data_IF_525241619835
#
_entry.id   IF_525241619835
#
_cell.length_a   1.000
_cell.length_b   1.000
_cell.length_c   1.000
_cell.angle_alpha   90.00
_cell.angle_beta   90.00
_cell.angle_gamma   90.00
#
_symmetry.space_group_name_H-M   'P 1'
#
loop_
_entity.id
_entity.type
_entity.pdbx_description
1 polymer ?
#
# COMPACT_ATOMS: atom_id res chain seq x y z
N UNK A 1 3.83 -39.19 20.01
CA UNK A 1 3.87 -39.46 18.93
C UNK A 1 5.49 -39.29 18.97
N UNK A 2 5.85 -41.10 18.59
CA UNK A 2 7.52 -41.18 18.21
C UNK A 2 8.02 -40.73 16.92
N UNK A 3 8.78 -40.12 16.07
CA UNK A 3 9.22 -39.58 15.30
C UNK A 3 9.50 -41.12 14.36
N UNK A 4 8.85 -40.90 12.72
CA UNK A 4 9.49 -42.22 12.07
C UNK A 4 10.59 -42.30 11.91
N UNK A 5 11.35 -43.64 11.83
CA UNK A 5 12.61 -44.54 11.99
C UNK A 5 12.62 -43.57 10.29
N UNK A 6 14.14 -43.19 9.90
CA UNK A 6 15.34 -42.66 9.36
C UNK A 6 15.58 -43.66 8.53
N UNK A 7 15.45 -44.43 7.42
CA UNK A 7 16.01 -45.86 6.70
C UNK A 7 17.40 -45.26 6.49
N UNK A 8 18.03 -46.54 6.66
CA UNK A 8 19.39 -47.11 6.90
C UNK A 8 20.15 -46.89 5.96
N UNK A 9 20.69 -46.14 4.83
CA UNK A 9 21.40 -45.85 3.74
C UNK A 9 22.42 -47.33 3.88
N UNK A 10 22.44 -47.99 4.05
CA UNK A 10 23.53 -49.27 4.24
C UNK A 10 23.32 -50.43 3.72
N UNK A 11 21.50 -50.28 3.13
CA UNK A 11 21.73 -51.53 2.70
C UNK A 11 21.63 -51.29 1.19
N UNK A 12 21.82 -50.84 0.56
CA UNK A 12 21.79 -50.50 -1.05
C UNK A 12 23.52 -50.86 -1.44
N UNK A 13 24.50 -50.60 -0.12
CA UNK A 13 25.83 -51.09 -0.94
C UNK A 13 26.25 -52.17 -0.70
N UNK A 14 25.31 -53.64 0.06
CA UNK A 14 25.79 -54.65 0.09
C UNK A 14 24.75 -55.88 -1.05
N UNK A 15 23.97 -55.13 -1.52
CA UNK A 15 23.68 -55.80 -2.92
C UNK A 15 24.93 -56.20 -4.23
N UNK A 16 25.21 -55.23 -4.30
CA UNK A 16 26.33 -54.90 -5.74
C UNK A 16 27.81 -55.36 -5.53
N UNK A 17 27.65 -56.26 -6.19
CA UNK A 17 29.04 -57.32 -5.76
C UNK A 17 30.44 -56.92 -6.50
N UNK A 18 31.54 -56.94 -6.25
CA UNK A 18 32.56 -55.93 -6.56
C UNK A 18 32.97 -55.87 -8.03
N UNK A 19 32.13 -56.61 -8.86
CA UNK A 19 32.26 -56.88 -10.58
C UNK A 19 31.67 -55.11 -10.74
N UNK A 20 30.48 -54.34 -9.98
CA UNK A 20 29.55 -53.40 -10.59
C UNK A 20 30.97 -51.99 -10.56
N UNK A 21 31.53 -52.12 -9.69
CA UNK A 21 32.47 -51.06 -9.54
C UNK A 21 33.56 -50.77 -10.99
N UNK A 22 34.22 -52.11 -11.68
CA UNK A 22 34.77 -52.02 -12.76
C UNK A 22 34.16 -51.63 -13.75
N UNK A 23 32.73 -51.96 -14.08
CA UNK A 23 31.59 -51.79 -15.09
C UNK A 23 31.46 -49.90 -15.23
N UNK A 24 31.53 -49.41 -13.58
CA UNK A 24 31.03 -48.11 -13.77
C UNK A 24 32.39 -46.85 -13.98
N UNK A 25 33.51 -47.57 -13.38
CA UNK A 25 34.37 -46.99 -14.27
C UNK A 25 34.75 -47.01 -15.54
N UNK A 26 34.78 -48.30 -16.06
CA UNK A 26 34.98 -48.02 -17.88
C UNK A 26 34.10 -47.23 -18.14
N UNK A 27 32.44 -47.51 -17.55
CA UNK A 27 31.50 -46.94 -18.41
C UNK A 27 31.72 -45.27 -17.88
N UNK A 28 32.25 -44.67 -16.77
CA UNK A 28 32.37 -43.17 -16.95
C UNK A 28 33.87 -42.86 -17.92
N UNK A 29 34.57 -43.48 -17.87
CA UNK A 29 35.74 -43.15 -18.58
C UNK A 29 35.22 -42.83 -19.71
N UNK A 30 34.47 -43.92 -20.54
CA UNK A 30 34.65 -43.69 -21.89
C UNK A 30 32.91 -42.67 -22.18
N UNK A 31 32.22 -42.10 -21.27
CA UNK A 31 31.53 -41.26 -21.07
C UNK A 31 32.03 -39.42 -21.43
N UNK A 32 33.31 -40.01 -20.17
CA UNK A 32 34.22 -38.75 -20.07
C UNK A 32 34.79 -38.26 -20.92
N UNK A 33 35.60 -39.11 -21.50
CA UNK A 33 36.53 -39.40 -22.96
C UNK A 33 36.13 -38.68 -24.52
N UNK A 34 34.57 -39.60 -25.01
CA UNK A 34 33.92 -39.81 -25.96
C UNK A 34 33.04 -38.42 -26.47
N UNK A 35 32.70 -37.69 -24.98
CA UNK A 35 31.55 -36.71 -25.20
C UNK A 35 32.17 -35.67 -25.53
N UNK A 36 33.64 -35.00 -25.08
CA UNK A 36 34.04 -33.33 -25.24
C UNK A 36 34.16 -33.28 -27.02
N UNK A 37 34.40 -33.63 -27.50
CA UNK A 37 34.98 -34.00 -29.39
C UNK A 37 33.88 -33.82 -29.89
N UNK A 38 32.32 -34.12 -29.78
CA UNK A 38 30.97 -34.07 -30.41
C UNK A 38 30.70 -32.78 -29.98
N UNK A 39 30.67 -32.49 -28.72
CA UNK A 39 30.17 -31.23 -27.89
C UNK A 39 30.98 -29.49 -28.33
N UNK A 40 32.35 -29.80 -28.58
CA UNK A 40 32.57 -28.94 -28.78
C UNK A 40 32.37 -27.90 -30.40
N UNK A 41 32.09 -29.03 -31.11
CA UNK A 41 32.13 -28.42 -32.67
C UNK A 41 30.30 -28.63 -32.63
N UNK A 42 29.56 -28.44 -31.78
CA UNK A 42 28.35 -27.72 -31.51
C UNK A 42 28.08 -26.27 -30.99
N UNK A 43 29.56 -26.51 -29.78
CA UNK A 43 29.93 -25.38 -28.89
C UNK A 43 29.94 -24.11 -29.83
N UNK A 44 31.26 -24.29 -30.38
CA UNK A 44 31.84 -23.37 -32.01
C UNK A 44 30.60 -22.86 -32.77
N UNK A 45 29.56 -23.94 -33.74
CA UNK A 45 28.41 -23.46 -34.03
C UNK A 45 27.29 -22.24 -32.99
N UNK A 46 27.34 -22.90 -31.94
CA UNK A 46 26.70 -22.12 -30.94
C UNK A 46 27.23 -20.76 -30.93
N UNK A 47 28.87 -20.45 -31.21
CA UNK A 47 28.91 -19.53 -30.49
C UNK A 47 29.59 -18.44 -31.83
N UNK A 48 28.86 -19.07 -33.18
CA UNK A 48 28.85 -18.13 -34.23
C UNK A 48 27.53 -17.56 -34.56
N UNK A 49 26.55 -17.55 -33.68
CA UNK A 49 24.95 -17.03 -33.61
C UNK A 49 25.22 -15.67 -32.98
N UNK A 50 26.02 -15.71 -32.20
CA UNK A 50 25.79 -14.46 -31.34
C UNK A 50 26.68 -12.91 -32.21
N UNK A 51 27.45 -13.32 -33.24
CA UNK A 51 28.06 -12.41 -33.88
C UNK A 51 27.50 -12.01 -35.28
N UNK A 52 26.35 -12.52 -35.88
CA UNK A 52 25.68 -12.39 -36.86
C UNK A 52 24.25 -11.44 -35.85
N UNK A 53 23.82 -12.14 -34.82
CA UNK A 53 22.85 -11.15 -33.79
C UNK A 53 23.00 -9.34 -33.81
N UNK A 54 25.08 -9.77 -33.49
CA UNK A 54 25.00 -8.55 -32.70
C UNK A 54 25.44 -7.61 -34.76
N UNK A 55 25.72 -8.00 -35.21
CA UNK A 55 25.10 -7.42 -36.43
C UNK A 55 24.14 -6.87 -36.97
N UNK A 56 22.90 -7.92 -36.54
CA UNK A 56 21.82 -7.48 -37.24
C UNK A 56 20.77 -6.65 -35.87
N UNK A 57 21.44 -6.59 -35.17
CA UNK A 57 21.28 -5.74 -33.95
C UNK A 57 21.51 -3.86 -34.15
N UNK A 58 22.98 -3.84 -34.57
CA UNK A 58 23.84 -2.87 -35.03
C UNK A 58 22.53 -1.94 -36.09
N UNK A 59 22.29 -2.61 -36.59
CA UNK A 59 21.71 -2.50 -38.09
C UNK A 59 20.49 -1.87 -38.11
N UNK A 60 19.53 -2.24 -36.41
CA UNK A 60 18.15 -2.05 -36.50
C UNK A 60 17.79 -0.90 -35.54
N UNK A 61 19.07 -0.75 -34.65
CA UNK A 61 19.24 0.26 -33.81
C UNK A 61 20.70 1.11 -34.04
N UNK A 62 20.14 2.22 -34.80
CA UNK A 62 21.22 3.28 -35.36
C UNK A 62 21.55 4.35 -33.94
N UNK A 63 20.87 3.92 -32.99
CA UNK A 63 21.68 4.88 -31.52
C UNK A 63 22.69 4.25 -31.00
N UNK A 64 22.59 3.07 -31.30
CA UNK A 64 23.91 1.98 -30.49
C UNK A 64 25.35 3.02 -30.97
N UNK A 65 26.00 3.55 -29.86
CA UNK A 65 27.59 3.88 -30.36
C UNK A 65 28.26 2.57 -29.88
N UNK A 66 28.86 2.18 -30.29
CA UNK A 66 29.79 1.30 -30.46
C UNK A 66 31.16 1.15 -29.43
N UNK A 67 30.73 2.12 -28.75
CA UNK A 67 31.58 2.72 -27.37
C UNK A 67 30.94 2.14 -25.86
N UNK A 68 29.48 2.37 -25.77
CA UNK A 68 28.78 1.43 -24.61
C UNK A 68 28.47 0.07 -24.81
N UNK A 69 28.38 -0.50 -23.61
CA UNK A 69 28.73 -2.22 -23.48
C UNK A 69 27.53 -2.40 -24.36
N UNK A 70 27.28 -3.13 -25.08
CA UNK A 70 25.51 -3.13 -25.88
C UNK A 70 24.46 -4.27 -24.48
N UNK A 71 25.06 -4.43 -23.33
CA UNK A 71 24.05 -5.04 -22.15
C UNK A 71 23.39 -3.89 -21.26
N UNK A 72 23.83 -2.75 -21.55
CA UNK A 72 23.07 -1.26 -21.06
C UNK A 72 22.33 -1.03 -22.14
N UNK A 73 22.77 -0.91 -23.36
CA UNK A 73 21.63 -0.43 -24.84
C UNK A 73 20.53 -1.84 -24.46
N UNK A 74 20.62 -2.82 -24.52
CA UNK A 74 19.36 -3.55 -24.14
C UNK A 74 18.82 -3.46 -22.83
N UNK A 75 19.22 -3.18 -21.44
CA UNK A 75 18.50 -2.55 -20.40
C UNK A 75 17.62 -1.26 -20.57
N UNK A 76 18.06 -0.42 -21.35
CA UNK A 76 17.70 0.84 -21.79
C UNK A 76 16.54 0.52 -22.93
N UNK A 77 16.83 -0.44 -23.61
CA UNK A 77 15.32 -0.65 -24.69
C UNK A 77 14.62 -1.86 -24.07
N UNK A 78 14.75 -2.51 -22.83
CA UNK A 78 13.93 -3.23 -22.59
C UNK A 78 13.27 -2.30 -21.41
N UNK A 79 13.69 -1.28 -20.45
CA UNK A 79 13.27 -0.67 -19.56
C UNK A 79 12.32 -0.01 -19.95
N UNK A 80 12.41 0.88 -21.78
CA UNK A 80 11.70 1.77 -22.47
C UNK A 80 10.76 1.08 -23.23
N UNK A 81 10.40 -0.04 -23.53
CA UNK A 81 9.53 -1.09 -23.71
C UNK A 81 8.83 -1.41 -23.13
N UNK A 82 9.16 -1.66 -21.86
CA UNK A 82 7.96 -1.87 -20.22
C UNK A 82 7.46 -0.45 -19.76
N UNK A 83 8.21 0.15 -20.47
CA UNK A 83 7.66 1.54 -19.99
C UNK A 83 6.49 1.77 -20.21
N UNK A 84 6.74 1.41 -21.62
CA UNK A 84 5.43 2.28 -23.03
C UNK A 84 4.36 0.96 -23.11
N UNK A 85 4.72 -0.25 -22.63
CA UNK A 85 3.89 -1.35 -22.35
C UNK A 85 2.67 -1.03 -21.32
N UNK A 86 3.47 -0.52 -20.16
CA UNK A 86 2.82 0.06 -18.97
C UNK A 86 2.47 1.35 -19.07
N UNK A 87 2.40 2.06 -19.85
CA UNK A 87 2.06 3.58 -19.80
C UNK A 87 0.61 3.89 -19.87
N UNK A 88 -0.49 3.08 -20.62
CA UNK A 88 -1.81 3.28 -19.88
C UNK A 88 -2.09 2.95 -18.82
N UNK A 89 -1.72 1.90 -17.95
CA UNK A 89 -2.02 1.69 -16.70
C UNK A 89 -1.01 2.75 -15.65
N UNK A 90 0.08 3.36 -15.49
CA UNK A 90 0.80 3.79 -15.24
C UNK A 90 -0.23 5.52 -15.27
N UNK A 91 -0.71 5.88 -16.02
CA UNK A 91 -1.36 6.60 -16.86
C UNK A 91 -2.86 7.14 -15.69
N UNK A 92 -3.56 5.63 -15.66
CA UNK A 92 -4.70 5.57 -14.86
C UNK A 92 -4.31 6.08 -13.69
N UNK A 93 -2.94 5.22 -12.96
CA UNK A 93 -2.57 4.95 -11.52
C UNK A 93 -2.40 6.44 -11.22
N UNK A 94 -1.78 7.56 -12.11
CA UNK A 94 -1.34 8.85 -11.74
C UNK A 94 -2.73 9.80 -11.92
N UNK A 95 -4.05 9.52 -12.90
CA UNK A 95 -5.00 10.17 -12.81
C UNK A 95 -5.91 10.15 -11.54
N UNK A 96 -5.45 8.45 -11.19
CA UNK A 96 -6.51 8.23 -10.06
C UNK A 96 -5.64 8.88 -9.30
N UNK A 97 -4.55 9.12 -8.74
CA UNK A 97 -3.71 9.83 -7.49
C UNK A 97 -3.63 11.26 -7.44
N UNK A 98 -4.31 12.20 -8.35
CA UNK A 98 -4.34 13.15 -8.74
C UNK A 98 -6.04 13.53 -8.28
N UNK A 99 -6.69 12.49 -9.03
CA UNK A 99 -8.26 12.74 -8.28
C UNK A 99 -8.43 12.51 -6.91
N UNK A 100 -7.58 11.65 -6.36
CA UNK A 100 -7.33 11.48 -4.70
C UNK A 100 -7.35 13.01 -3.94
N UNK A 101 -6.23 13.54 -4.76
CA UNK A 101 -5.25 14.80 -3.86
C UNK A 101 -6.56 15.75 -3.69
N UNK A 102 -7.27 16.00 -5.21
CA UNK A 102 -8.61 17.05 -5.47
C UNK A 102 -9.59 16.47 -4.45
N UNK A 103 -9.51 15.41 -4.10
CA UNK A 103 -10.60 15.15 -3.16
C UNK A 103 -10.43 15.06 -1.81
N UNK A 104 -9.42 15.00 -1.17
CA UNK A 104 -8.81 15.08 -0.34
C UNK A 104 -8.84 16.74 0.22
N UNK A 105 -8.63 17.73 -0.98
CA UNK A 105 -8.36 19.20 -0.80
C UNK A 105 -10.13 19.51 -0.79
N UNK A 106 -10.76 19.22 -1.56
CA UNK A 106 -12.28 19.53 -1.52
C UNK A 106 -12.91 19.58 -0.30
N UNK A 107 -12.28 18.14 0.94
CA UNK A 107 -12.55 17.75 1.65
C UNK A 107 -12.19 18.53 2.68
N UNK A 108 -10.84 19.06 2.73
CA UNK A 108 -10.33 19.74 3.74
C UNK A 108 -10.98 21.50 3.44
N UNK A 109 -10.82 22.36 2.53
CA UNK A 109 -12.01 23.27 2.11
C UNK A 109 -13.51 23.64 2.91
N UNK A 110 -14.33 22.25 2.19
CA UNK A 110 -15.47 22.31 2.98
C UNK A 110 -15.27 21.94 4.49
N UNK A 111 -14.47 21.33 5.22
CA UNK A 111 -14.49 21.54 6.28
C UNK A 111 -14.19 22.96 6.97
N UNK A 112 -13.13 23.51 6.32
CA UNK A 112 -12.53 24.74 6.69
C UNK A 112 -13.87 25.91 6.62
N UNK A 113 -14.76 25.98 5.65
CA UNK A 113 -16.05 26.27 5.79
C UNK A 113 -16.95 26.48 6.90
N UNK A 114 -17.08 25.26 7.06
CA UNK A 114 -18.13 24.46 8.31
C UNK A 114 -17.74 25.42 9.23
N UNK A 115 -16.39 24.91 9.66
CA UNK A 115 -15.82 25.77 10.93
C UNK A 115 -15.92 27.37 10.81
N UNK A 116 -15.87 28.14 9.75
CA UNK A 116 -15.88 29.76 9.62
C UNK A 116 -17.40 29.91 9.88
N UNK A 117 -18.17 28.72 9.50
CA UNK A 117 -19.45 29.60 9.70
C UNK A 117 -20.08 29.54 11.41
N UNK A 118 -19.98 31.41 11.71
CA UNK A 118 -20.37 31.40 12.80
C UNK A 118 -21.93 31.53 12.98
N UNK A 119 -21.88 30.30 14.09
CA UNK A 119 -24.13 30.13 14.15
C UNK A 119 -24.67 31.50 14.42
N UNK A 120 -25.49 31.83 13.00
CA UNK A 120 -25.94 32.52 12.67
C UNK A 120 -27.40 32.43 14.10
N UNK A 121 -27.32 33.36 14.85
CA UNK A 121 -28.72 32.57 16.08
C UNK A 121 -30.35 33.13 15.53
N UNK A 122 -30.23 33.59 14.26
CA UNK A 122 -31.34 33.52 13.66
C UNK A 122 -32.08 32.64 12.96
N UNK A 123 -31.14 31.50 12.00
CA UNK A 123 -31.95 30.50 11.54
C UNK A 123 -32.37 29.51 12.49
N UNK A 124 -32.36 29.51 13.92
CA UNK A 124 -33.56 28.50 14.44
C UNK A 124 -35.01 28.18 14.41
N UNK A 125 -35.45 29.00 13.71
CA UNK A 125 -37.17 29.31 13.56
C UNK A 125 -37.63 29.05 12.21
N UNK A 126 -37.00 28.55 11.46
CA UNK A 126 -37.90 27.76 10.09
C UNK A 126 -37.19 26.59 9.52
N UNK A 127 -36.91 25.77 11.21
CA UNK A 127 -37.03 24.24 10.76
C UNK A 127 -37.90 23.59 10.78
N UNK A 128 -39.51 23.66 9.98
CA UNK A 128 -40.75 23.11 9.98
C UNK A 128 -41.29 23.07 8.66
N UNK A 129 -41.90 21.27 8.34
CA UNK A 129 -42.52 21.57 7.05
C UNK A 129 -41.32 21.39 5.90
N UNK A 130 -40.75 20.40 5.76
CA UNK A 130 -40.60 19.80 4.38
C UNK A 130 -41.40 18.54 4.21
N UNK A 131 -42.09 18.24 3.14
CA UNK A 131 -43.29 17.69 2.71
C UNK A 131 -42.63 16.26 3.05
N UNK A 132 -43.14 14.91 3.70
CA UNK A 132 -42.73 13.31 3.10
C UNK A 132 -42.90 13.19 1.81
N UNK A 133 -41.06 12.67 1.48
CA UNK A 133 -40.70 12.22 0.36
C UNK A 133 -41.93 11.25 -0.56
N UNK A 134 -42.17 11.46 -2.06
CA UNK A 134 -42.62 10.83 -2.64
C UNK A 134 -42.05 9.17 -2.88
N UNK A 135 -43.16 8.12 -3.00
CA UNK A 135 -42.40 7.08 -3.20
C UNK A 135 -41.47 6.81 -4.36
N UNK A 136 -40.34 6.46 -4.24
CA UNK A 136 -39.46 5.64 -4.57
C UNK A 136 -40.02 4.54 -5.40
N UNK A 137 -40.02 5.03 -6.83
CA UNK A 137 -40.42 3.59 -7.74
C UNK A 137 -39.43 2.76 -7.96
N UNK A 138 -39.64 1.49 -7.47
CA UNK A 138 -38.44 0.07 -7.86
C UNK A 138 -38.19 0.42 -9.31
N UNK A 139 -37.39 1.02 -9.87
CA UNK A 139 -36.80 0.50 -11.11
C UNK A 139 -36.36 -0.89 -11.24
N UNK A 140 -36.67 -1.32 -12.65
CA UNK A 140 -36.49 -2.99 -12.95
C UNK A 140 -35.02 -3.01 -12.96
N UNK A 141 -34.92 -4.31 -12.36
CA UNK A 141 -33.57 -5.01 -12.06
C UNK A 141 -33.55 -5.60 -13.47
N UNK A 142 -32.48 -4.61 -14.41
CA UNK A 142 -31.81 -5.68 -15.60
C UNK A 142 -30.13 -5.71 -15.08
N UNK A 143 -29.81 -7.01 -14.72
CA UNK A 143 -28.60 -7.18 -14.64
C UNK A 143 -28.29 -7.92 -16.15
N UNK A 144 -28.01 -6.29 -16.65
CA UNK A 144 -26.67 -6.65 -17.91
C UNK A 144 -25.64 -6.02 -17.75
N UNK A 145 -24.36 -6.87 -17.37
CA UNK A 145 -23.26 -5.77 -17.84
C UNK A 145 -22.80 -5.52 -19.23
N UNK A 146 -23.17 -4.11 -19.32
CA UNK A 146 -23.54 -3.00 -20.10
C UNK A 146 -21.81 -2.03 -19.56
N UNK A 147 -20.67 -2.62 -19.76
CA UNK A 147 -19.60 -1.28 -19.69
C UNK A 147 -20.32 -0.05 -20.78
N UNK A 148 -20.41 0.48 -19.50
CA UNK A 148 -21.18 2.47 -19.81
C UNK A 148 -19.75 2.71 -20.37
N UNK A 149 -19.56 3.09 -21.12
CA UNK A 149 -18.92 4.12 -21.88
C UNK A 149 -19.48 5.40 -21.34
N UNK A 150 -18.11 5.91 -20.64
CA UNK A 150 -18.87 7.54 -20.94
C UNK A 150 -18.89 8.32 -21.62
N UNK A 151 -20.47 8.56 -21.38
CA UNK A 151 -21.18 9.83 -22.05
C UNK A 151 -20.06 10.86 -22.37
N UNK A 152 -19.69 11.61 -23.44
CA UNK A 152 -18.68 13.13 -23.29
C UNK A 152 -20.06 13.68 -22.87
N UNK A 153 -18.86 15.02 -21.69
CA UNK A 153 -19.45 15.31 -20.84
C UNK A 153 -20.24 16.77 -21.99
N UNK A 154 -21.40 16.91 -21.84
CA UNK A 154 -21.74 18.45 -22.38
C UNK A 154 -20.96 19.54 -22.87
N UNK A 155 -20.69 20.23 -23.08
CA UNK A 155 -20.34 21.45 -23.35
C UNK A 155 -20.50 22.56 -22.01
N UNK A 156 -19.93 22.94 -21.02
CA UNK A 156 -20.65 23.48 -20.39
C UNK A 156 -20.78 25.12 -20.50
N UNK A 157 -22.48 25.17 -20.45
CA UNK A 157 -22.46 26.21 -20.94
C UNK A 157 -21.78 27.64 -20.13
N UNK A 158 -21.85 28.86 -20.94
CA UNK A 158 -20.68 30.27 -20.54
C UNK A 158 -21.50 30.56 -19.30
N UNK A 159 -20.78 31.49 -18.41
CA UNK A 159 -21.23 31.77 -17.62
C UNK A 159 -21.99 33.30 -17.47
N UNK A 160 -23.44 32.73 -17.59
CA UNK A 160 -24.48 33.82 -17.93
C UNK A 160 -24.55 34.41 -16.52
N UNK A 161 -24.88 35.61 -17.32
CA UNK A 161 -25.15 36.40 -15.76
C UNK A 161 -26.42 36.24 -15.05
N UNK A 162 -26.46 36.39 -13.65
CA UNK A 162 -27.54 36.21 -12.60
C UNK A 162 -28.50 37.55 -13.02
N UNK A 163 -29.44 36.94 -13.60
CA UNK A 163 -30.48 37.88 -13.65
C UNK A 163 -31.33 37.80 -12.89
N UNK A 164 -31.47 38.72 -11.56
CA UNK A 164 -32.09 39.38 -10.27
C UNK A 164 -33.60 39.00 -10.77
N UNK A 165 -34.15 37.31 -10.88
CA UNK A 165 -35.38 37.66 -10.61
C UNK A 165 -36.06 38.03 -9.24
N UNK A 166 -37.27 39.35 -8.92
CA UNK A 166 -37.51 39.85 -8.20
C UNK A 166 -38.24 38.58 -7.43
N UNK A 167 -38.40 38.90 -6.06
CA UNK A 167 -38.93 37.68 -5.24
C UNK A 167 -40.22 37.70 -5.41
N UNK A 168 -41.07 36.53 -5.37
CA UNK A 168 -42.29 36.08 -5.74
C UNK A 168 -43.32 36.61 -4.26
N UNK A 169 -43.64 37.17 -4.31
CA UNK A 169 -44.49 37.59 -3.14
C UNK A 169 -45.47 36.39 -2.40
N UNK A 170 -45.14 36.49 -1.38
CA UNK A 170 -45.34 35.15 -0.24
C UNK A 170 -47.03 35.03 -0.12
N UNK A 171 -47.63 33.58 0.23
CA UNK A 171 -48.62 33.72 -0.19
C UNK A 171 -49.22 33.84 1.45
N UNK A 172 -50.73 34.86 1.72
CA UNK A 172 -51.09 35.29 2.74
C UNK A 172 -51.08 34.31 3.56
N UNK A 173 -50.62 34.46 5.13
CA UNK A 173 -50.92 33.93 5.75
C UNK A 173 -51.84 33.80 6.53
N UNK A 174 -53.28 32.70 6.31
CA UNK A 174 -54.58 32.76 7.33
C UNK A 174 -53.87 32.14 8.56
N UNK A 175 -54.50 33.81 9.32
CA UNK A 175 -54.62 33.74 10.47
C UNK A 175 -55.53 32.72 11.09
N UNK A 176 -54.94 31.75 11.44
CA UNK A 176 -55.95 30.65 12.42
C UNK A 176 -56.34 31.76 13.65
N UNK A 177 -57.65 31.33 14.03
CA UNK A 177 -57.88 31.73 15.38
C UNK A 177 -57.43 30.77 16.43
N UNK A 178 -57.41 31.28 17.66
CA UNK A 178 -56.78 31.34 18.86
C UNK A 178 -57.96 30.13 19.51
N UNK A 179 -57.40 29.07 19.24
CA UNK A 179 -58.39 27.99 19.83
C UNK A 179 -58.33 27.90 21.58
N UNK A 180 -58.50 28.61 22.25
CA UNK A 180 -59.20 28.68 23.54
C UNK A 180 -59.42 27.30 24.26
N UNK A 181 -57.93 27.20 24.81
CA UNK A 181 -58.63 25.41 25.52
C UNK A 181 -59.11 25.92 27.41
N UNK A 182 -59.97 25.89 27.11
CA UNK A 182 -60.80 25.71 28.37
C UNK A 182 -62.49 25.20 28.38
N UNK A 183 -62.76 24.63 28.05
CA UNK A 183 -63.83 23.78 28.67
C UNK A 183 -64.19 22.65 28.91
N UNK A 184 -64.69 22.85 30.66
CA UNK A 184 -64.54 21.95 31.38
C UNK A 184 -65.85 20.87 30.90
N UNK A 185 -65.71 19.63 30.76
CA UNK A 185 -66.40 18.74 30.58
C UNK A 185 -67.54 18.39 31.55
N UNK A 186 -68.80 19.28 31.40
CA UNK A 186 -70.01 19.38 32.39
C UNK A 186 -70.59 17.91 31.61
N UNK A 187 -71.59 17.52 32.84
CA UNK A 187 -72.00 16.20 32.56
C UNK A 187 -73.40 16.12 31.38
N UNK A 188 -73.18 14.77 30.86
CA UNK A 188 -73.78 14.86 29.80
C UNK A 188 -75.46 15.04 30.11
N UNK A 189 -76.00 15.65 29.67
CA UNK A 189 -77.48 16.04 29.49
C UNK A 189 -77.64 15.03 28.34
N UNK A 190 -79.16 14.28 28.89
CA UNK A 190 -79.66 13.05 28.37
C UNK A 190 -80.06 13.28 26.52
N UNK A 191 -79.02 12.16 26.10
CA UNK A 191 -79.33 12.62 24.54
C UNK A 191 -81.81 12.52 24.20
N UNK A 192 -82.14 13.70 23.54
CA UNK A 192 -83.52 13.68 23.22
C UNK A 192 -83.96 12.38 22.44
N UNK A 193 -84.55 11.17 23.26
CA UNK A 193 -84.77 9.82 22.44
C UNK A 193 -85.48 10.30 20.73
N UNK A 194 -85.31 9.48 19.68
CA UNK A 194 -85.21 9.58 18.41
C UNK A 194 -86.01 10.34 17.90
N UNK A 195 -86.37 11.03 16.94
CA UNK A 195 -87.74 11.59 16.66
C UNK A 195 -87.95 10.67 15.89
N UNK A 196 -89.34 10.42 15.94
CA UNK A 196 -90.72 9.46 15.47
C UNK A 196 -90.49 9.62 13.77
N UNK A 197 -90.11 7.87 13.37
CA UNK A 197 -89.86 7.77 11.98
C UNK A 197 -91.24 8.18 10.98
N UNK A 198 -91.14 9.60 10.55
CA UNK A 198 -91.80 10.19 9.71
C UNK A 198 -91.63 9.43 8.17
N UNK A 199 -93.02 8.43 7.98
CA UNK A 199 -92.96 8.07 6.68
C UNK A 199 -92.76 9.38 5.21
N UNK A 200 -91.29 8.94 5.22
CA UNK A 200 -90.43 10.09 3.88
C UNK A 200 -91.19 9.54 2.86
N UNK A 201 -91.25 10.31 1.87
CA UNK A 201 -92.20 9.95 0.14
C UNK A 201 -91.10 9.42 -0.53
N UNK A 202 -91.54 8.67 -1.22
CA UNK A 202 -90.73 7.83 -2.34
C UNK A 202 -89.43 8.28 -2.57
N UNK A 203 -89.24 9.50 -3.05
CA UNK A 203 -87.74 10.35 -3.53
C UNK A 203 -87.13 10.46 -2.71
N UNK A 204 -87.84 11.67 -1.24
CA UNK A 204 -86.68 11.27 -0.22
C UNK A 204 -86.15 10.08 0.35
N UNK A 205 -86.93 8.86 0.95
CA UNK A 205 -86.58 7.11 0.76
C UNK A 205 -85.51 7.15 -0.06
N UNK A 206 -85.93 7.03 -0.74
CA UNK A 206 -84.20 6.79 -2.08
C UNK A 206 -83.19 7.64 -1.99
N UNK A 207 -83.33 8.77 -1.39
CA UNK A 207 -82.41 9.71 -1.49
C UNK A 207 -81.67 9.46 -0.18
N UNK A 208 -81.99 9.14 0.89
CA UNK A 208 -81.98 8.72 2.36
C UNK A 208 -80.91 7.45 2.09
N UNK A 209 -81.45 6.31 1.39
CA UNK A 209 -80.79 5.27 1.41
C UNK A 209 -79.62 5.45 0.16
N UNK A 210 -79.92 5.84 -0.37
CA UNK A 210 -78.07 6.69 -0.91
C UNK A 210 -76.70 6.93 0.00
N UNK A 211 -77.70 7.98 0.77
CA UNK A 211 -77.02 8.89 1.48
C UNK A 211 -76.16 7.87 2.51
N UNK A 212 -77.43 6.72 3.13
CA UNK A 212 -76.50 5.71 4.10
C UNK A 212 -75.64 4.79 3.21
N UNK A 213 -76.01 4.40 2.25
CA UNK A 213 -75.30 3.90 1.37
C UNK A 213 -73.70 4.51 1.34
N UNK A 214 -73.40 5.72 1.68
CA UNK A 214 -72.43 6.23 1.13
C UNK A 214 -71.90 6.40 2.74
N UNK A 215 -72.65 6.72 3.30
CA UNK A 215 -71.98 6.20 5.02
C UNK A 215 -71.10 5.11 5.47
N UNK A 216 -72.24 4.00 5.02
CA UNK A 216 -71.85 2.73 5.34
C UNK A 216 -70.41 2.08 4.63
N UNK A 217 -70.42 2.99 3.01
CA UNK A 217 -69.37 2.70 2.49
C UNK A 217 -68.26 3.39 3.54
N UNK A 218 -68.28 4.40 3.71
CA UNK A 218 -67.03 5.54 4.11
C UNK A 218 -66.31 4.96 5.73
N UNK A 219 -67.17 4.35 6.11
CA UNK A 219 -67.37 3.40 7.31
C UNK A 219 -66.49 2.31 7.48
N UNK A 220 -66.95 1.46 6.39
CA UNK A 220 -66.32 -0.40 6.05
C UNK A 220 -64.63 0.37 5.54
N UNK A 221 -64.64 1.46 4.92
CA UNK A 221 -63.00 2.05 4.50
C UNK A 221 -62.30 2.23 5.78
N UNK A 222 -62.87 3.24 5.94
CA UNK A 222 -62.58 3.51 7.91
C UNK A 222 -62.55 1.99 8.18
N UNK A 223 -62.97 1.47 8.89
CA UNK A 223 -62.55 -0.37 9.52
C UNK A 223 -61.88 -0.91 8.94
N UNK A 224 -61.86 -1.37 7.16
CA UNK A 224 -60.41 -1.53 6.42
C UNK A 224 -59.24 -1.29 7.03
N UNK A 225 -59.27 0.04 7.23
CA UNK A 225 -57.87 0.90 6.86
C UNK A 225 -57.64 0.84 8.74
N UNK A 226 -58.02 0.81 9.74
CA UNK A 226 -57.76 0.21 11.09
C UNK A 226 -57.92 -1.09 11.44
N UNK A 227 -58.69 -1.48 10.64
CA UNK A 227 -58.11 -3.46 10.47
C UNK A 227 -56.35 -3.35 10.50
N UNK A 228 -56.37 -2.93 8.92
CA UNK A 228 -54.60 -2.95 8.56
C UNK A 228 -53.81 -2.28 9.77
N UNK A 229 -54.07 -1.01 10.20
CA UNK A 229 -53.30 -0.92 11.42
C UNK A 229 -53.24 -1.35 12.67
N UNK A 230 -53.67 -2.47 12.80
CA UNK A 230 -54.04 -3.07 13.81
C UNK A 230 -52.87 -4.49 13.52
N UNK A 231 -53.39 -4.64 12.04
CA UNK A 231 -52.36 -5.76 11.47
C UNK A 231 -50.96 -5.74 11.36
N UNK A 232 -50.43 -4.19 10.97
CA UNK A 232 -49.14 -3.91 10.82
C UNK A 232 -48.52 -3.71 12.42
N UNK A 233 -49.56 -2.99 13.19
CA UNK A 233 -48.90 -2.75 14.90
C UNK A 233 -48.40 -4.41 15.46
N UNK A 234 -49.47 -5.22 15.09
CA UNK A 234 -48.86 -6.35 15.92
C UNK A 234 -47.56 -6.99 15.07
N UNK A 235 -47.94 -6.71 13.50
CA UNK A 235 -46.39 -7.24 12.61
C UNK A 235 -45.21 -6.31 12.89
N UNK A 236 -45.34 -5.46 13.64
CA UNK A 236 -44.32 -4.31 13.58
C UNK A 236 -43.49 -5.00 14.98
N UNK A 237 -44.03 -5.33 15.84
CA UNK A 237 -42.51 -6.01 16.70
C UNK A 237 -42.10 -6.85 16.48
N UNK A 238 -42.71 -8.01 15.87
CA UNK A 238 -42.17 -9.23 15.00
C UNK A 238 -40.94 -9.19 14.01
N UNK A 239 -41.19 -8.06 13.53
CA UNK A 239 -40.10 -7.58 12.17
C UNK A 239 -38.85 -6.69 12.65
N UNK A 240 -39.65 -5.96 14.15
CA UNK A 240 -38.00 -5.03 15.09
C UNK A 240 -37.36 -5.97 15.73
N UNK A 241 -38.28 -6.64 16.52
CA UNK A 241 -37.26 -7.96 16.63
C UNK A 241 -36.40 -8.61 15.66
N UNK A 242 -37.02 -9.71 14.88
CA UNK A 242 -36.13 -10.29 13.88
C UNK A 242 -35.21 -9.45 13.69
N UNK A 243 -35.28 -8.38 13.00
CA UNK A 243 -34.54 -7.31 12.40
C UNK A 243 -32.99 -6.79 13.85
N UNK A 244 -33.41 -7.03 14.86
CA UNK A 244 -32.93 -6.61 15.83
C UNK A 244 -31.80 -7.55 16.35
N UNK A 245 -32.30 -8.86 15.88
CA UNK A 245 -31.58 -10.39 15.90
C UNK A 245 -30.33 -10.48 15.23
N UNK A 246 -30.95 -9.96 14.01
CA UNK A 246 -29.84 -10.45 13.01
C UNK A 246 -28.74 -9.17 12.94
N UNK A 247 -29.21 -8.20 13.26
CA UNK A 247 -28.30 -7.07 13.48
C UNK A 247 -27.12 -7.58 14.62
N UNK A 248 -27.48 -7.82 15.93
CA UNK A 248 -26.79 -8.57 16.71
C UNK A 248 -25.43 -9.24 15.98
N UNK A 249 -26.17 -10.11 15.22
CA UNK A 249 -25.66 -11.57 14.75
C UNK A 249 -24.29 -10.84 13.75
N UNK A 250 -24.89 -9.55 13.41
CA UNK A 250 -23.75 -9.16 12.60
C UNK A 250 -22.93 -8.41 13.41
N UNK A 251 -23.06 -7.29 14.44
CA UNK A 251 -22.18 -6.63 15.13
C UNK A 251 -21.56 -7.37 15.96
N UNK A 252 -21.66 -8.67 15.97
CA UNK A 252 -20.83 -9.76 17.39
C UNK A 252 -19.91 -10.35 15.92
N UNK A 253 -20.25 -10.63 15.04
CA UNK A 253 -18.93 -10.87 13.56
C UNK A 253 -18.36 -9.83 13.37
N UNK A 254 -18.77 -8.28 12.77
CA UNK A 254 -18.10 -7.38 13.07
C UNK A 254 -16.91 -6.83 14.32
N UNK A 255 -17.37 -7.26 15.49
CA UNK A 255 -16.57 -6.56 16.57
C UNK A 255 -15.37 -7.52 16.35
N UNK A 256 -15.98 -9.02 15.94
CA UNK A 256 -14.59 -10.26 16.15
C UNK A 256 -13.86 -10.04 14.80
N UNK A 257 -14.54 -9.45 13.77
CA UNK A 257 -13.33 -9.11 12.74
C UNK A 257 -12.23 -8.05 13.21
N UNK A 258 -12.92 -7.04 14.11
CA UNK A 258 -12.33 -5.86 14.28
C UNK A 258 -11.01 -6.65 15.64
N UNK A 259 -11.16 -7.27 15.99
CA UNK A 259 -10.75 -7.53 17.06
C UNK A 259 -9.12 -8.52 16.42
N UNK A 260 -9.75 -9.34 15.55
CA UNK A 260 -8.47 -9.79 14.79
C UNK A 260 -7.67 -9.00 13.94
N UNK A 261 -8.50 -7.88 13.30
CA UNK A 261 -7.76 -7.05 12.76
C UNK A 261 -6.59 -5.95 13.57
N UNK A 262 -7.00 -6.13 14.65
CA UNK A 262 -6.19 -5.15 15.54
C UNK A 262 -4.93 -5.95 16.34
N UNK A 263 -5.43 -6.77 16.12
CA UNK A 263 -4.03 -7.97 16.53
C UNK A 263 -3.27 -8.24 15.66
N UNK A 264 -3.52 -8.32 14.31
CA UNK A 264 -2.70 -8.65 12.93
C UNK A 264 -1.78 -7.59 12.78
N UNK A 265 -2.43 -6.07 12.97
CA UNK A 265 -1.71 -4.78 12.93
C UNK A 265 -0.44 -5.07 14.11
N UNK A 266 -1.21 -5.41 14.96
CA UNK A 266 -0.33 -5.12 16.39
C UNK A 266 1.07 -6.23 16.26
N UNK A 267 0.56 -7.31 15.53
CA UNK A 267 1.36 -8.40 15.84
C UNK A 267 2.63 -7.89 14.43
N UNK A 268 2.11 -7.27 13.18
CA UNK A 268 2.78 -6.84 12.00
C UNK A 268 3.80 -5.92 12.65
N UNK A 269 2.83 -4.58 13.39
CA UNK A 269 4.00 -3.77 13.80
C UNK A 269 5.06 -4.14 15.13
N UNK A 270 4.68 -5.41 15.58
CA UNK A 270 5.97 -5.87 16.33
C UNK A 270 7.10 -5.90 16.06
N UNK A 271 6.85 -7.25 14.78
CA UNK A 271 7.51 -7.90 13.98
C UNK A 271 8.75 -6.71 13.26
N UNK A 272 7.97 -5.79 12.57
CA UNK A 272 8.46 -5.00 11.78
C UNK A 272 9.65 -3.84 12.90
N UNK A 273 9.44 -3.70 14.17
CA UNK A 273 9.99 -3.41 15.15
C UNK A 273 11.02 -3.84 15.33
N UNK A 274 10.89 -5.35 15.78
CA UNK A 274 11.74 -6.36 16.11
C UNK A 274 12.86 -6.40 14.97
N UNK A 275 12.51 -6.57 13.62
CA UNK A 275 13.15 -6.70 12.84
C UNK A 275 14.08 -4.90 12.23
N UNK A 276 13.90 -4.01 12.69
CA UNK A 276 14.28 -2.68 13.01
C UNK A 276 15.64 -2.81 13.99
N UNK A 277 14.66 -3.21 15.26
CA UNK A 277 16.04 -3.18 16.35
C UNK A 277 16.82 -4.35 16.11
N UNK A 278 16.49 -5.93 15.35
CA UNK A 278 17.75 -6.13 15.08
C UNK A 278 18.83 -5.91 13.93
N UNK A 279 18.12 -5.11 13.03
CA UNK A 279 18.93 -4.26 12.02
C UNK A 279 19.89 -3.22 12.70
N UNK A 280 19.69 -2.63 13.61
CA UNK A 280 20.52 -1.46 14.14
C UNK A 280 21.51 -2.18 15.28
N UNK A 281 21.33 -3.20 15.90
CA UNK A 281 21.73 -3.60 16.78
C UNK A 281 23.17 -4.90 16.00
N UNK A 282 23.07 -5.00 14.30
CA UNK A 282 23.77 -5.50 13.58
C UNK A 282 24.59 -4.13 13.20
N UNK A 283 23.95 -3.37 12.67
CA UNK A 283 25.21 -1.84 12.11
C UNK A 283 25.78 -1.66 13.42
N UNK A 284 25.13 -1.32 14.50
CA UNK A 284 26.23 -0.79 15.64
C UNK A 284 27.35 -2.01 16.07
N UNK A 285 27.37 -3.21 15.93
CA UNK A 285 27.85 -4.26 16.45
C UNK A 285 28.87 -4.32 15.15
N UNK A 286 28.61 -4.09 13.88
CA UNK A 286 29.47 -3.91 12.53
C UNK A 286 30.36 -3.03 12.86
N UNK A 287 29.82 -1.58 13.34
CA UNK A 287 30.29 -0.20 13.72
C UNK A 287 31.31 -0.51 14.78
N UNK A 288 30.77 -1.39 15.64
CA UNK A 288 31.83 -1.47 17.01
C UNK A 288 33.14 -2.37 16.97
N UNK A 289 32.88 -3.07 15.92
CA UNK A 289 34.11 -3.95 15.61
C UNK A 289 35.00 -2.74 14.91
N UNK A 290 34.88 -2.62 13.37
CA UNK A 290 35.21 -1.35 13.27
C UNK A 290 35.78 -0.69 13.59
N UNK A 291 35.65 -0.03 14.70
CA UNK A 291 36.21 1.00 15.40
C UNK A 291 37.22 0.22 15.95
N UNK A 292 36.74 -0.91 16.96
CA UNK A 292 38.23 -1.60 17.85
C UNK A 292 39.19 -2.01 17.34
N UNK A 293 38.90 -3.08 15.62
CA UNK A 293 40.07 -2.65 14.81
C UNK A 293 40.60 -1.78 14.35
N UNK A 294 40.45 -0.87 14.20
CA UNK A 294 40.96 0.42 13.59
C UNK A 294 41.80 1.14 14.53
N UNK A 295 41.41 1.18 15.86
CA UNK A 295 42.22 1.68 16.53
C UNK A 295 43.27 0.68 17.19
N UNK A 296 43.31 -0.59 17.38
CA UNK A 296 44.23 -1.99 17.54
C UNK A 296 45.24 -1.79 16.48
N UNK A 297 44.09 -2.00 15.72
CA UNK A 297 45.51 -2.44 14.25
C UNK A 297 46.10 -1.11 12.84
N UNK A 298 44.74 0.04 13.18
CA UNK A 298 45.57 0.87 12.15
C UNK A 298 44.92 0.60 10.98
N UNK A 299 44.39 -0.73 10.52
CA UNK A 299 43.87 -1.08 9.44
C UNK A 299 43.15 -1.97 9.47
N UNK A 300 41.94 -1.81 8.42
CA UNK A 300 40.56 -3.15 8.77
C UNK A 300 39.90 -3.19 7.25
N UNK A 301 40.04 -5.01 6.89
CA UNK A 301 39.46 -5.14 5.89
C UNK A 301 37.84 -5.13 5.91
N UNK A 302 36.95 -4.55 4.88
CA UNK A 302 35.65 -4.15 5.51
C UNK A 302 34.84 -5.59 4.43
N UNK A 303 35.58 -6.75 3.83
CA UNK A 303 35.08 -6.98 3.16
C UNK A 303 34.89 -8.20 4.33
N UNK A 304 35.70 -8.80 4.80
CA UNK A 304 35.85 -9.68 6.39
C UNK A 304 34.60 -8.98 7.37
N UNK A 305 34.14 -8.36 7.48
CA UNK A 305 33.36 -7.84 8.61
C UNK A 305 31.64 -7.73 7.97
N UNK A 306 32.21 -7.74 6.62
CA UNK A 306 30.69 -8.14 5.49
C UNK A 306 30.35 -9.47 5.92
N UNK A 307 31.53 -9.85 5.52
CA UNK A 307 31.27 -11.41 5.65
C UNK A 307 30.65 -12.05 7.44
N UNK A 308 31.36 -11.26 7.73
CA UNK A 308 30.95 -12.20 9.36
C UNK A 308 29.23 -11.27 9.52
N UNK A 309 28.49 -10.22 9.55
CA UNK A 309 27.69 -9.52 9.23
C UNK A 309 26.77 -10.08 8.08
N UNK A 310 27.19 -11.08 7.19
CA UNK A 310 26.49 -11.77 5.86
C UNK A 310 25.63 -10.25 5.05
N UNK A 311 26.35 -9.78 5.01
CA UNK A 311 26.12 -8.15 4.40
C UNK A 311 26.68 -7.90 3.39
N UNK A 312 26.41 -6.89 2.13
CA UNK A 312 27.82 -6.68 1.44
C UNK A 312 28.78 -5.22 1.72
N UNK A 313 30.13 -6.06 1.85
CA UNK A 313 31.16 -4.90 1.56
C UNK A 313 30.94 -3.41 1.49
N UNK A 314 29.83 -3.04 0.51
CA UNK A 314 29.35 -1.44 0.42
C UNK A 314 28.22 -0.86 1.16
N UNK A 315 27.25 -1.72 2.11
CA UNK A 315 26.51 -1.43 3.08
C UNK A 315 27.86 -1.17 4.02
N UNK A 316 28.83 -2.25 4.58
CA UNK A 316 29.55 -1.63 5.62
C UNK A 316 30.34 -0.30 5.26
N UNK A 317 30.55 0.28 4.24
CA UNK A 317 31.55 1.16 3.67
C UNK A 317 30.32 2.11 3.97
N UNK A 318 29.18 2.67 3.74
CA UNK A 318 27.97 3.14 3.75
C UNK A 318 27.83 3.63 5.39
N UNK A 319 27.69 2.72 5.74
CA UNK A 319 27.62 2.75 7.58
C UNK A 319 29.00 3.64 8.16
N UNK A 320 30.26 3.20 7.97
CA UNK A 320 31.48 3.50 8.03
C UNK A 320 31.15 5.56 7.87
N UNK A 321 31.05 5.45 6.48
CA UNK A 321 30.77 6.65 6.11
C UNK A 321 29.70 7.42 6.88
N UNK A 322 28.48 6.93 7.29
CA UNK A 322 27.44 7.99 7.72
C UNK A 322 27.95 7.54 9.31
N UNK A 323 28.57 6.57 9.81
CA UNK A 323 29.41 6.86 11.41
C UNK A 323 30.03 7.87 12.12
N UNK A 324 30.75 8.84 10.35
CA UNK A 324 31.60 10.13 11.02
C UNK A 324 32.72 9.01 11.29
N UNK A 325 33.20 8.40 10.95
CA UNK A 325 34.76 7.71 11.51
C UNK A 325 35.50 7.82 10.56
N UNK A 326 35.18 8.59 9.05
CA UNK A 326 36.11 9.60 8.58
C UNK A 326 36.63 10.80 8.99
N UNK A 327 35.33 11.45 9.36
CA UNK A 327 35.28 12.51 9.61
C UNK A 327 36.22 12.97 11.35
N UNK A 328 36.13 12.25 12.36
CA UNK A 328 36.32 12.38 13.34
C UNK A 328 37.83 12.84 13.60
N UNK A 329 39.00 12.06 13.04
CA UNK A 329 40.53 12.30 12.72
C UNK A 329 40.70 13.48 12.28
N UNK A 330 40.20 14.27 11.50
CA UNK A 330 40.83 15.61 10.93
C UNK A 330 40.82 16.72 11.82
N UNK A 331 39.98 16.62 13.19
CA UNK A 331 39.77 17.88 14.03
C UNK A 331 41.11 17.70 15.53
N UNK A 332 41.65 16.83 15.22
CA UNK A 332 42.84 16.66 16.54
C UNK A 332 44.32 17.04 16.53
N UNK A 333 44.41 18.34 15.69
CA UNK A 333 46.08 18.86 15.33
C UNK A 333 46.37 17.91 13.98
N UNK A 334 45.40 17.48 13.15
CA UNK A 334 45.77 16.74 11.63
C UNK A 334 46.78 15.86 11.88
N UNK A 335 46.95 15.34 13.08
CA UNK A 335 48.16 14.12 12.84
C UNK A 335 47.65 12.86 11.98
N UNK A 336 46.38 12.82 11.91
CA UNK A 336 45.62 11.25 11.80
C UNK A 336 44.70 11.28 10.48
N UNK A 337 45.01 11.01 9.46
CA UNK A 337 44.18 10.76 8.24
C UNK A 337 43.51 9.47 7.91
N UNK A 338 42.35 9.47 8.08
CA UNK A 338 41.31 8.10 7.61
C UNK A 338 40.42 7.83 5.85
N UNK A 339 41.00 6.60 5.64
CA UNK A 339 40.31 6.76 4.53
C UNK A 339 40.08 5.57 4.06
N UNK A 340 38.93 5.06 3.09
CA UNK A 340 38.55 4.08 2.43
C UNK A 340 38.98 3.80 1.05
N UNK A 341 39.87 2.82 1.09
CA UNK A 341 40.68 2.17 -0.74
C UNK A 341 39.81 1.73 -1.29
N UNK A 342 39.99 1.47 -2.63
CA UNK A 342 39.08 1.03 -3.50
C UNK A 342 38.50 -0.49 -3.47
N UNK A 343 39.85 -1.13 -3.10
CA UNK A 343 39.96 -2.51 -2.44
C UNK A 343 39.15 -2.59 -1.11
N UNK A 344 38.52 -1.74 -0.63
CA UNK A 344 37.57 -2.06 0.51
C UNK A 344 38.26 -2.07 1.94
N UNK A 345 39.55 -1.52 1.66
CA UNK A 345 40.52 -1.52 3.14
C UNK A 345 40.22 -0.09 3.82
N UNK A 346 39.72 0.15 5.38
CA UNK A 346 39.87 1.11 6.04
C UNK A 346 40.74 1.31 6.39
N UNK A 347 41.65 2.47 6.16
CA UNK A 347 43.14 2.56 6.56
C UNK A 347 43.10 4.12 7.23
N UNK A 348 44.05 4.00 8.44
CA UNK A 348 44.08 5.13 9.44
C UNK A 348 45.71 5.69 9.48
N UNK A 349 46.39 6.38 8.48
CA UNK A 349 47.45 6.48 8.26
C UNK A 349 47.63 7.58 9.95
N UNK A 350 48.91 7.27 10.64
CA UNK A 350 49.28 8.47 11.60
C UNK A 350 50.58 8.85 10.97
N UNK A 351 51.08 10.31 11.91
CA UNK A 351 52.60 10.28 11.58
C UNK A 351 53.55 9.21 11.82
N UNK A 352 52.99 8.04 12.74
CA UNK A 352 54.78 7.42 13.38
C UNK A 352 54.95 6.46 12.16
N UNK A 353 53.54 5.91 11.24
CA UNK A 353 53.76 5.38 10.22
C UNK A 353 54.26 5.79 9.14
N UNK A 354 53.81 6.95 8.88
CA UNK A 354 54.01 7.56 7.30
C UNK A 354 56.00 7.87 8.09
N UNK A 355 56.11 8.42 9.23
CA UNK A 355 57.36 8.51 9.39
C UNK A 355 58.47 7.20 9.25
N UNK A 356 58.25 6.18 9.69
CA UNK A 356 58.58 4.39 9.44
C UNK A 356 58.86 4.26 7.56
N UNK A 357 57.20 4.71 7.07
CA UNK A 357 57.45 4.40 5.66
C UNK A 357 58.30 5.52 4.62
N UNK A 358 58.83 7.06 5.71
CA UNK A 358 60.33 7.90 4.93
C UNK A 358 60.83 7.01 5.38
N UNK A 359 61.12 6.51 6.43
CA UNK A 359 62.87 6.19 6.95
C UNK A 359 62.78 4.93 5.96
N UNK A 360 62.04 4.29 5.43
CA UNK A 360 62.54 3.14 4.67
C UNK A 360 62.38 3.22 3.33
N UNK A 361 62.10 4.36 2.82
CA UNK A 361 61.95 4.88 1.30
C UNK A 361 63.20 5.32 1.24
N UNK A 362 63.79 6.09 2.55
CA UNK A 362 65.34 6.82 2.30
C UNK A 362 65.76 6.04 2.40
N UNK A 363 66.08 4.39 2.92
CA UNK A 363 66.77 3.42 2.79
C UNK A 363 66.92 2.48 1.40
N UNK A 364 65.81 2.49 0.92
CA UNK A 364 65.74 2.11 -0.74
C UNK A 364 66.27 2.95 -1.61
N UNK A 365 65.89 4.18 -1.55
CA UNK A 365 66.39 5.25 -2.21
C UNK A 365 67.73 5.81 -2.27
N UNK A 366 68.73 5.36 -1.40
CA UNK A 366 69.98 5.29 -1.03
C UNK A 366 70.90 3.93 -2.27
N UNK A 367 70.07 3.29 -2.43
CA UNK A 367 70.60 1.99 -3.29
C UNK A 367 70.49 2.52 -4.83
N UNK A 368 69.22 3.00 -5.11
CA UNK A 368 69.13 3.35 -6.21
C UNK A 368 69.28 4.69 -6.38
N UNK A 369 69.89 5.39 -6.13
CA UNK A 369 70.91 6.75 -6.64
C UNK A 369 69.60 7.63 -6.35
N UNK A 370 69.03 7.74 -4.89
CA UNK A 370 68.45 8.79 -4.45
C UNK A 370 67.24 9.00 -5.00
N UNK A 371 66.43 8.01 -6.27
CA UNK A 371 65.09 8.09 -6.24
C UNK A 371 64.16 7.10 -5.96
N UNK A 372 62.84 7.14 -5.68
CA UNK A 372 61.77 6.62 -5.36
C UNK A 372 60.65 7.07 -6.26
N UNK A 373 60.49 5.68 -6.91
CA UNK A 373 59.00 5.90 -7.25
C UNK A 373 57.92 5.57 -6.79
N UNK A 374 56.52 6.54 -7.24
CA UNK A 374 55.30 6.74 -6.59
C UNK A 374 54.95 4.99 -6.39
N UNK A 375 54.88 4.04 -7.01
CA UNK A 375 54.98 2.21 -7.17
C UNK A 375 55.53 1.83 -6.06
N UNK A 376 56.49 2.07 -5.98
CA UNK A 376 57.34 1.43 -4.71
C UNK A 376 57.68 2.23 -3.31
N UNK A 377 57.15 3.24 -3.62
CA UNK A 377 56.56 4.34 -2.09
C UNK A 377 55.13 3.36 -2.07
N UNK A 378 54.52 3.42 -2.82
CA UNK A 378 52.89 3.19 -2.53
C UNK A 378 53.52 1.40 -1.73
N UNK A 379 54.24 0.40 -2.54
CA UNK A 379 54.06 -1.02 -2.14
C UNK A 379 54.98 -1.15 -0.69
N UNK A 380 55.96 0.21 -0.30
CA UNK A 380 56.15 0.49 1.48
C UNK A 380 55.47 0.18 1.58
N UNK A 381 54.25 1.37 1.60
CA UNK A 381 53.25 1.93 2.28
C UNK A 381 52.34 0.52 3.12
N UNK A 382 51.93 0.25 1.75
CA UNK A 382 51.52 -1.20 1.73
C UNK A 382 51.84 -2.27 2.71
N UNK A 383 53.37 -2.48 2.71
CA UNK A 383 53.83 -3.45 3.66
C UNK A 383 53.93 -3.01 5.16
N UNK A 384 53.99 -1.60 5.49
CA UNK A 384 54.29 -0.85 6.68
C UNK A 384 52.61 -1.04 7.36
N UNK A 385 51.55 -0.86 6.47
CA UNK A 385 50.04 -1.12 6.88
C UNK A 385 49.93 -2.56 7.23
N UNK A 386 50.42 -3.34 6.56
CA UNK A 386 49.54 -5.11 6.27
C UNK A 386 50.66 -5.60 7.71
N UNK A 387 51.82 -4.51 8.23
CA UNK A 387 52.85 -5.56 9.05
C UNK A 387 51.94 -4.90 10.42
N UNK A 388 51.52 -3.87 10.62
CA UNK A 388 50.53 -3.21 11.33
C UNK A 388 49.18 -4.15 12.07
N UNK A 389 48.62 -4.85 10.63
CA UNK A 389 47.52 -5.54 10.86
C UNK A 389 47.93 -6.99 11.20
N UNK A 390 49.14 -7.95 11.57
CA UNK A 390 49.97 -9.11 12.15
C UNK A 390 50.25 -9.05 13.61
N UNK A 391 50.34 -8.07 13.92
CA UNK A 391 50.88 -7.99 15.46
C UNK A 391 49.35 -7.47 16.16
#
# INVERSE_FOLDING_TARGET
MPPPDEPNNNTLHRLLGPNYRSILIVFYITLVILIPGALRTIVDRLFSLPSLLRSLLNLLLPFTNPATPLIQDLLHTAALCSLLYYAPQISEYIRNAENRFVELKTREEARERDSNRVPNPNESAQAEEQPPNAPLEPGPENNDHTILQPQPRAPTPPPGDQEDWPPQPAPPQQQQPPFDANEEAGPAAPRPAAPPTRTVGAKKARSLARRDQRRAYHEFIRQQAEQRRQEEAEGREEREAALAAEKARRAEAERAIEERNREERQSKKEQERRELEEEWERRDRAIAKVRTLLEEAGAVNLEDIAWAEQKDWLWIARLVKASGILNQNQDSDGETHTMITSEGWLVRLDAALMQQVYAEAVELGNAQDGKVGFDEFADILEDAVLARTRT
#
